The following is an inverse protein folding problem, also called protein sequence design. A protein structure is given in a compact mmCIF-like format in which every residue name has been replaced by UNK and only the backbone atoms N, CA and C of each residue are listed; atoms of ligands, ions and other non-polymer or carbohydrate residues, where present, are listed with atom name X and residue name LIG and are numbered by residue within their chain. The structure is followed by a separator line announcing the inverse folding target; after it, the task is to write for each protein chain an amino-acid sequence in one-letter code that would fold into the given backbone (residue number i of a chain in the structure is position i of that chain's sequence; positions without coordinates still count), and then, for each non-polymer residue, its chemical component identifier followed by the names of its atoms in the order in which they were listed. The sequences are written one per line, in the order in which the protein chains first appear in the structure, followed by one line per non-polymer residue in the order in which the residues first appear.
data_IF_351679967993
#
_entry.id   IF_351679967993
#
_cell.length_a   1.000
_cell.length_b   1.000
_cell.length_c   1.000
_cell.angle_alpha   90.00
_cell.angle_beta   90.00
_cell.angle_gamma   90.00
#
_symmetry.space_group_name_H-M   'P 1'
#
loop_
_entity.id
_entity.type
_entity.pdbx_description
1 polymer ?
#
# COMPACT_ATOMS: atom_id res chain seq x y z
N UNK A 1 -33.21 26.14 -42.99
CA UNK A 1 -34.08 25.36 -42.58
C UNK A 1 -33.26 24.29 -41.35
N UNK A 2 -33.43 24.45 -40.26
CA UNK A 2 -33.02 24.06 -38.61
C UNK A 2 -33.50 22.63 -38.65
N UNK A 3 -33.40 21.38 -38.82
CA UNK A 3 -33.98 20.37 -38.56
C UNK A 3 -33.60 19.84 -37.31
N UNK A 4 -34.43 20.23 -36.32
CA UNK A 4 -34.46 19.56 -35.12
C UNK A 4 -34.57 18.52 -35.05
N UNK A 5 -33.53 17.44 -34.54
CA UNK A 5 -33.74 15.70 -34.31
C UNK A 5 -34.48 16.30 -33.20
N UNK A 6 -35.58 15.40 -33.48
CA UNK A 6 -36.03 14.90 -31.90
C UNK A 6 -35.56 13.62 -31.63
N UNK A 7 -35.53 13.84 -30.12
CA UNK A 7 -34.72 13.10 -29.20
C UNK A 7 -35.79 11.63 -29.15
N UNK A 8 -35.79 10.38 -29.71
CA UNK A 8 -36.54 9.23 -30.00
C UNK A 8 -35.97 8.22 -28.94
N UNK A 9 -36.24 7.46 -28.60
CA UNK A 9 -35.86 6.84 -27.32
C UNK A 9 -35.14 5.10 -27.84
N UNK A 10 -35.01 5.11 -29.22
CA UNK A 10 -33.67 4.62 -29.80
C UNK A 10 -32.75 5.24 -30.13
N UNK A 11 -32.89 6.46 -30.19
CA UNK A 11 -31.49 7.41 -30.36
C UNK A 11 -31.13 7.94 -28.83
N UNK A 12 -32.13 7.83 -27.72
CA UNK A 12 -31.15 7.84 -26.31
C UNK A 12 -30.84 6.94 -26.11
N UNK A 13 -30.88 5.69 -26.34
CA UNK A 13 -30.43 4.59 -25.06
C UNK A 13 -28.83 4.49 -25.42
N UNK A 14 -28.62 4.40 -26.58
CA UNK A 14 -26.93 4.57 -26.87
C UNK A 14 -25.99 5.61 -25.95
N UNK A 15 -26.89 6.89 -26.61
CA UNK A 15 -25.95 8.26 -26.01
C UNK A 15 -25.91 7.42 -24.23
N UNK A 16 -26.82 7.42 -23.30
CA UNK A 16 -27.49 7.16 -22.39
C UNK A 16 -26.19 6.12 -21.53
N UNK A 17 -26.20 4.58 -22.63
CA UNK A 17 -25.18 3.71 -22.16
C UNK A 17 -23.91 3.67 -22.58
N UNK A 18 -23.11 5.20 -23.25
CA UNK A 18 -21.90 5.08 -23.45
C UNK A 18 -21.64 6.22 -22.52
N UNK A 19 -22.28 6.96 -21.99
CA UNK A 19 -22.00 8.12 -20.93
C UNK A 19 -21.83 7.01 -19.67
N UNK A 20 -22.98 6.04 -19.50
CA UNK A 20 -22.52 5.17 -18.42
C UNK A 20 -21.28 4.49 -18.21
N UNK A 21 -20.81 4.11 -18.96
CA UNK A 21 -19.43 3.76 -19.11
C UNK A 21 -17.93 4.32 -19.26
N UNK A 22 -17.88 5.65 -19.22
CA UNK A 22 -16.85 6.57 -18.93
C UNK A 22 -16.46 6.40 -17.95
N UNK A 23 -17.05 6.44 -16.54
CA UNK A 23 -16.50 6.19 -15.15
C UNK A 23 -15.53 4.90 -15.20
N UNK A 24 -16.28 3.86 -15.64
CA UNK A 24 -15.73 2.26 -15.90
C UNK A 24 -14.23 1.91 -16.42
N UNK A 25 -14.09 3.35 -17.23
CA UNK A 25 -13.10 2.83 -18.23
C UNK A 25 -11.82 4.21 -17.88
N UNK A 26 -12.15 4.95 -16.92
CA UNK A 26 -11.27 6.12 -16.17
C UNK A 26 -10.32 5.62 -15.18
N UNK A 27 -10.96 4.02 -14.04
CA UNK A 27 -9.89 3.61 -13.47
C UNK A 27 -9.00 2.75 -13.67
N UNK A 28 -8.24 3.06 -14.36
CA UNK A 28 -6.72 2.59 -14.14
C UNK A 28 -5.80 3.19 -12.99
N UNK A 29 -6.06 2.46 -12.15
CA UNK A 29 -4.94 3.19 -11.05
C UNK A 29 -3.77 2.19 -11.64
N UNK A 30 -2.94 2.57 -12.27
CA UNK A 30 -1.59 2.32 -12.15
C UNK A 30 -1.32 2.17 -10.82
N UNK A 31 -1.24 0.52 -10.09
CA UNK A 31 -0.43 0.29 -9.22
C UNK A 31 1.35 0.45 -9.71
N UNK A 32 1.38 1.69 -9.59
CA UNK A 32 3.10 1.81 -9.18
C UNK A 32 2.69 1.39 -7.41
N UNK A 33 3.73 0.11 -7.96
CA UNK A 33 4.17 0.08 -6.60
C UNK A 33 5.23 1.26 -6.50
N UNK A 34 4.42 1.61 -5.03
CA UNK A 34 5.81 2.36 -4.36
C UNK A 34 6.25 1.79 -3.52
N UNK A 35 7.03 1.55 -4.63
CA UNK A 35 8.79 1.57 -4.13
C UNK A 35 9.15 2.48 -3.95
N UNK A 36 8.49 3.45 -3.41
CA UNK A 36 9.15 4.84 -3.05
C UNK A 36 10.90 4.61 -2.90
N UNK A 37 11.54 5.41 -3.67
CA UNK A 37 12.56 5.68 -3.50
C UNK A 37 13.12 6.01 -1.78
N UNK A 38 13.73 4.80 -1.30
CA UNK A 38 14.43 5.49 0.03
C UNK A 38 12.86 5.73 1.71
N UNK A 39 12.36 4.95 1.31
CA UNK A 39 11.45 4.53 2.21
C UNK A 39 12.36 3.68 3.48
N UNK A 40 12.87 4.16 4.53
CA UNK A 40 13.92 3.85 5.30
C UNK A 40 14.04 2.79 5.85
N UNK A 41 14.53 1.87 5.32
CA UNK A 41 14.71 0.45 6.22
C UNK A 41 15.60 0.33 7.22
N UNK A 42 15.40 -0.75 7.98
CA UNK A 42 16.75 -1.09 9.04
C UNK A 42 16.95 -2.08 9.37
N UNK A 43 17.88 -2.40 9.31
CA UNK A 43 18.34 -4.15 9.47
C UNK A 43 18.82 -4.28 10.96
N UNK A 44 17.68 -5.52 11.39
CA UNK A 44 17.77 -5.88 12.39
C UNK A 44 18.00 -7.35 13.05
N UNK A 45 18.40 -7.56 14.44
CA UNK A 45 18.43 -8.78 14.67
C UNK A 45 16.94 -9.58 15.73
N UNK A 46 16.58 -10.90 14.87
CA UNK A 46 16.00 -11.40 15.45
C UNK A 46 16.21 -12.35 16.80
N UNK A 47 15.76 -12.64 17.76
CA UNK A 47 16.14 -13.64 18.78
C UNK A 47 16.87 -15.19 18.38
N UNK A 48 16.63 -15.33 17.02
CA UNK A 48 17.47 -16.78 16.14
C UNK A 48 18.82 -16.06 15.85
N UNK A 49 19.16 -14.90 15.98
CA UNK A 49 20.51 -14.75 15.44
C UNK A 49 20.71 -14.25 14.07
N UNK A 50 19.18 -14.42 13.28
CA UNK A 50 19.57 -13.95 12.04
C UNK A 50 18.44 -12.40 11.78
N UNK A 51 18.87 -12.16 10.76
CA UNK A 51 18.99 -10.40 10.13
C UNK A 51 17.24 -10.76 9.80
N UNK A 52 16.74 -9.19 9.88
CA UNK A 52 15.35 -8.84 9.42
C UNK A 52 15.41 -7.17 9.10
N UNK A 53 14.68 -7.10 7.56
CA UNK A 53 14.57 -6.05 7.08
C UNK A 53 13.23 -5.05 8.04
N UNK A 54 13.64 -4.60 8.18
CA UNK A 54 12.18 -3.60 8.81
C UNK A 54 12.15 -2.16 8.50
N UNK A 55 10.80 -1.79 8.18
CA UNK A 55 10.07 0.19 7.92
C UNK A 55 10.55 0.50 9.05
N UNK A 56 11.45 1.56 9.36
CA UNK A 56 11.56 2.44 9.90
C UNK A 56 10.13 3.29 10.61
N UNK A 57 9.20 3.65 9.72
CA UNK A 57 7.93 3.89 10.51
C UNK A 57 7.38 2.64 11.26
N UNK A 58 7.41 1.80 11.18
CA UNK A 58 6.54 0.57 12.18
C UNK A 58 7.68 0.66 13.68
N UNK A 59 9.46 1.11 13.49
CA UNK A 59 9.93 1.02 14.60
C UNK A 59 9.79 2.28 15.43
N UNK A 60 9.75 3.45 14.68
CA UNK A 60 9.03 5.16 15.19
C UNK A 60 7.67 5.13 16.06
N UNK A 61 6.91 3.72 15.42
CA UNK A 61 5.71 3.32 16.28
C UNK A 61 5.26 2.44 17.32
N UNK A 62 6.41 1.49 17.52
CA UNK A 62 6.53 0.34 18.11
C UNK A 62 7.18 0.99 19.68
N UNK A 63 6.37 0.17 20.62
CA UNK A 63 6.42 0.44 21.92
C UNK A 63 8.08 -1.06 22.69
N UNK A 64 8.94 -0.08 22.89
CA UNK A 64 9.63 -1.36 23.49
C UNK A 64 9.72 -1.47 24.82
N UNK A 65 9.31 -3.35 24.78
CA UNK A 65 9.13 -4.12 25.64
C UNK A 65 9.99 -4.12 27.09
N UNK A 66 11.33 -4.03 26.59
CA UNK A 66 12.32 -3.97 27.79
C UNK A 66 13.24 -2.91 27.47
N UNK A 67 13.35 -1.88 28.15
CA UNK A 67 14.53 -0.60 27.74
C UNK A 67 15.93 -1.30 28.12
N UNK A 68 15.96 -1.82 29.45
CA UNK A 68 17.39 -1.79 29.79
C UNK A 68 17.35 -3.54 30.00
N UNK A 69 18.21 -4.26 28.88
CA UNK A 69 18.36 -5.38 29.04
C UNK A 69 19.53 -5.65 29.26
N UNK A 70 20.51 -6.43 30.70
CA UNK A 70 21.96 -6.50 30.89
C UNK A 70 22.57 -7.68 30.07
N UNK A 71 23.62 -7.26 30.03
CA UNK A 71 24.15 -8.40 28.94
C UNK A 71 24.44 -9.68 29.10
N UNK A 72 24.21 -10.64 30.58
CA UNK A 72 23.82 -11.95 30.31
C UNK A 72 22.46 -11.98 29.73
N UNK A 73 21.49 -11.33 30.02
CA UNK A 73 20.19 -11.14 29.31
C UNK A 73 20.19 -11.42 27.84
N UNK A 74 20.86 -10.06 27.35
CA UNK A 74 21.23 -10.73 26.30
C UNK A 74 21.72 -11.95 25.57
N UNK A 75 22.62 -11.98 25.95
CA UNK A 75 23.58 -13.21 25.80
C UNK A 75 22.94 -14.50 26.03
N UNK A 76 21.64 -14.47 27.09
CA UNK A 76 20.69 -15.64 27.07
C UNK A 76 19.49 -15.60 25.94
N UNK A 77 19.65 -14.29 25.09
CA UNK A 77 18.22 -14.89 24.57
C UNK A 77 18.88 -14.66 22.95
N UNK A 78 20.11 -14.14 22.84
CA UNK A 78 21.16 -14.81 21.40
C UNK A 78 21.39 -15.89 21.58
N UNK A 79 21.74 -16.96 22.30
CA UNK A 79 22.28 -18.31 22.33
C UNK A 79 20.79 -19.15 22.70
N UNK A 80 19.39 -18.88 22.51
CA UNK A 80 18.30 -19.64 22.99
C UNK A 80 18.21 -20.34 21.37
N UNK A 81 18.43 -21.22 21.32
CA UNK A 81 18.33 -22.63 20.01
C UNK A 81 16.63 -23.09 19.96
#
# INVERSE_FOLDING_TARGET
MEKKEKLTRRNFLPILGSAFLIPLVASSKENKSELGDDEAFEILLKPDGTTVKVRKTILQNSEPVKKNVTNPALLSWLTKK
#
